data_IF_308609540755
#
_entry.id   IF_308609540755
#
_cell.length_a   1.000
_cell.length_b   1.000
_cell.length_c   1.000
_cell.angle_alpha   90.00
_cell.angle_beta   90.00
_cell.angle_gamma   90.00
#
_symmetry.space_group_name_H-M   'P 1'
#
loop_
_entity.id
_entity.type
_entity.pdbx_description
1 polymer ?
#
# COMPACT_ATOMS: atom_id res chain seq x y z
N UNK A 1 2.69 31.98 -14.98
CA UNK A 1 1.73 31.89 -13.71
C UNK A 1 1.00 30.97 -13.80
N UNK A 2 1.74 29.98 -13.08
CA UNK A 2 0.79 28.19 -12.12
C UNK A 2 -0.11 28.18 -13.72
N UNK A 3 -0.40 27.57 -14.76
CA UNK A 3 -0.83 26.62 -14.78
C UNK A 3 -0.08 25.15 -14.32
N UNK A 4 -0.35 24.84 -13.32
CA UNK A 4 -0.11 23.35 -12.79
C UNK A 4 -0.78 22.69 -11.82
N UNK A 5 -2.01 22.47 -12.38
CA UNK A 5 -2.66 21.10 -11.78
C UNK A 5 -3.84 20.28 -12.53
N UNK A 6 -3.40 19.83 -13.55
CA UNK A 6 -3.80 18.59 -13.95
C UNK A 6 -3.48 17.61 -13.29
N UNK A 7 -4.05 17.36 -11.99
CA UNK A 7 -4.32 16.39 -10.95
C UNK A 7 -5.63 15.38 -11.39
N UNK A 8 -4.95 14.64 -12.83
CA UNK A 8 -6.16 13.65 -13.53
C UNK A 8 -6.97 12.97 -12.67
N UNK A 9 -7.86 13.38 -12.39
CA UNK A 9 -9.18 12.83 -12.46
C UNK A 9 -9.48 11.22 -12.67
N UNK A 10 -8.66 10.12 -12.08
CA UNK A 10 -8.56 8.84 -12.04
C UNK A 10 -9.34 8.06 -10.48
N UNK A 11 -9.94 7.20 -10.47
CA UNK A 11 -10.41 6.71 -9.48
C UNK A 11 -9.81 5.43 -8.99
N UNK A 12 -8.34 5.84 -9.02
CA UNK A 12 -7.48 4.84 -9.15
C UNK A 12 -6.47 4.97 -7.75
N UNK A 13 -6.18 4.71 -6.60
CA UNK A 13 -5.80 5.02 -5.54
C UNK A 13 -3.96 5.02 -6.08
N UNK A 14 -3.05 5.51 -5.82
CA UNK A 14 -1.73 6.21 -6.15
C UNK A 14 -1.00 5.06 -5.03
N UNK A 15 0.04 4.89 -5.86
CA UNK A 15 1.10 3.77 -4.88
C UNK A 15 1.61 4.48 -3.65
N UNK A 16 2.05 6.24 -4.12
CA UNK A 16 2.54 7.00 -3.10
C UNK A 16 1.60 7.11 -1.73
N UNK A 17 0.15 7.53 -1.90
CA UNK A 17 -0.55 7.02 -0.87
C UNK A 17 -0.82 6.11 -0.15
N UNK A 18 -0.51 4.77 -0.52
CA UNK A 18 -0.79 3.40 -0.05
C UNK A 18 0.36 3.19 0.75
N UNK A 19 1.52 3.41 0.22
CA UNK A 19 2.56 3.68 1.05
C UNK A 19 3.09 4.62 2.61
N UNK A 20 2.53 5.68 2.13
CA UNK A 20 2.11 6.41 2.97
C UNK A 20 1.30 6.23 4.42
N UNK A 21 0.15 5.90 4.00
CA UNK A 21 -1.02 5.18 4.52
C UNK A 21 -0.56 4.38 5.59
N UNK A 22 0.20 2.82 4.97
CA UNK A 22 0.61 1.93 5.46
C UNK A 22 2.24 2.25 6.42
N UNK A 23 2.35 3.61 6.31
CA UNK A 23 3.56 4.28 7.12
C UNK A 23 4.64 3.18 6.79
N UNK A 24 5.05 3.26 5.86
CA UNK A 24 6.38 2.23 5.31
C UNK A 24 7.20 3.48 4.55
N UNK A 25 6.78 4.77 3.97
CA UNK A 25 7.56 6.15 3.92
C UNK A 25 6.66 7.23 4.52
N UNK A 26 7.68 8.35 4.32
CA UNK A 26 7.20 9.83 4.71
C UNK A 26 6.29 10.56 3.18
N UNK A 27 5.78 11.28 3.11
CA UNK A 27 5.40 12.12 2.00
C UNK A 27 7.18 12.90 1.69
N UNK A 28 8.33 13.17 2.32
CA UNK A 28 9.61 13.60 2.32
C UNK A 28 10.06 12.89 1.99
N UNK A 29 10.04 11.62 1.42
CA UNK A 29 11.14 10.30 1.19
C UNK A 29 10.53 10.16 0.03
N UNK A 30 9.14 10.41 -0.25
CA UNK A 30 9.01 10.48 -1.70
C UNK A 30 9.65 11.48 -2.86
N UNK A 31 9.39 12.65 -1.75
CA UNK A 31 9.46 13.70 -2.34
C UNK A 31 11.22 14.13 -2.76
N UNK A 32 11.93 13.04 -2.30
CA UNK A 32 13.12 12.92 -1.83
C UNK A 32 13.74 12.01 -3.07
N UNK A 33 12.84 10.36 -3.36
CA UNK A 33 13.16 9.83 -4.32
C UNK A 33 12.73 10.32 -5.73
N UNK A 34 12.10 11.07 -5.72
CA UNK A 34 11.51 11.81 -7.02
C UNK A 34 12.51 12.72 -7.79
N UNK A 35 12.99 14.04 -6.73
CA UNK A 35 14.20 14.53 -7.00
C UNK A 35 15.27 13.61 -7.53
N UNK A 36 16.25 12.71 -6.74
CA UNK A 36 16.90 11.64 -7.06
C UNK A 36 16.43 11.02 -8.80
N UNK A 37 14.96 10.28 -8.85
CA UNK A 37 14.74 9.67 -9.83
C UNK A 37 15.22 10.68 -10.91
N UNK A 38 14.46 12.03 -10.95
CA UNK A 38 14.66 12.71 -12.25
C UNK A 38 16.05 13.43 -12.30
N UNK A 39 17.25 13.34 -11.06
CA UNK A 39 18.67 13.75 -11.50
C UNK A 39 19.06 12.63 -11.92
N UNK A 40 18.56 11.00 -11.61
CA UNK A 40 19.51 10.01 -12.14
C UNK A 40 18.98 8.87 -13.09
N UNK A 41 17.86 9.36 -13.60
CA UNK A 41 17.00 8.64 -14.94
C UNK A 41 16.02 6.98 -13.80
N UNK A 42 16.65 6.99 -12.76
CA UNK A 42 16.22 6.06 -11.85
C UNK A 42 14.59 6.47 -11.81
N UNK A 43 13.57 5.07 -11.78
CA UNK A 43 12.29 4.85 -11.21
C UNK A 43 12.99 5.04 -9.83
N UNK A 44 11.54 5.81 -9.23
CA UNK A 44 11.16 6.18 -8.28
C UNK A 44 11.05 5.25 -7.17
N UNK A 45 10.52 4.00 -7.21
CA UNK A 45 10.38 2.85 -7.22
C UNK A 45 11.87 1.81 -6.86
N UNK A 46 12.58 2.12 -7.59
CA UNK A 46 14.09 1.44 -7.21
C UNK A 46 15.15 2.68 -6.78
N UNK A 47 14.61 3.74 -6.43
CA UNK A 47 15.63 4.79 -5.64
C UNK A 47 14.70 4.78 -4.27
N UNK A 48 13.71 4.12 -3.95
CA UNK A 48 13.17 4.03 -2.91
C UNK A 48 13.73 2.61 -2.51
N UNK A 49 14.04 1.66 -2.63
CA UNK A 49 14.83 0.44 -2.90
C UNK A 49 15.74 0.90 -2.00
N UNK A 50 16.84 1.86 -3.17
CA UNK A 50 18.23 1.53 -3.20
C UNK A 50 18.90 2.80 -1.87
N UNK A 51 17.77 3.88 -1.39
CA UNK A 51 17.86 4.62 -0.67
C UNK A 51 17.76 3.50 1.05
N UNK A 52 17.01 2.94 0.86
CA UNK A 52 16.76 1.99 1.94
C UNK A 52 15.32 2.66 2.67
N UNK A 53 14.93 3.42 1.66
CA UNK A 53 13.56 4.06 2.55
C UNK A 53 12.93 2.57 2.62
N UNK A 54 12.61 1.36 1.32
CA UNK A 54 11.48 0.40 1.39
C UNK A 54 12.38 -0.65 1.11
N UNK A 55 12.12 -1.71 1.62
CA UNK A 55 12.30 -3.60 1.00
C UNK A 55 11.73 -3.29 -0.04
N UNK A 56 12.12 -4.24 -1.19
CA UNK A 56 11.06 -4.85 -2.18
C UNK A 56 10.08 -5.72 -1.77
N UNK A 57 9.84 -6.33 -0.85
CA UNK A 57 8.95 -7.36 -0.33
C UNK A 57 7.70 -6.15 0.29
N UNK A 58 8.07 -4.87 0.46
CA UNK A 58 7.06 -4.07 0.95
C UNK A 58 6.66 -3.14 -0.26
N UNK A 59 7.55 -2.84 -1.37
CA UNK A 59 7.20 -2.49 -2.76
C UNK A 59 6.33 -3.55 -3.52
N UNK A 60 6.08 -4.66 -3.45
CA UNK A 60 6.08 -5.74 -3.99
C UNK A 60 4.66 -5.77 -3.74
N UNK A 61 3.97 -5.74 -2.15
CA UNK A 61 3.16 -5.63 -1.39
C UNK A 61 1.81 -4.85 -1.76
N UNK A 62 2.80 -3.52 -1.89
CA UNK A 62 2.04 -1.87 -2.42
C UNK A 62 1.78 -2.08 -3.44
N UNK A 63 2.61 -2.85 -4.71
CA UNK A 63 2.13 -2.53 -5.90
C UNK A 63 0.67 -4.09 -6.20
N UNK A 64 1.24 -4.80 -5.57
CA UNK A 64 -0.21 -5.93 -5.35
C UNK A 64 -1.59 -5.30 -4.84
N UNK A 65 -1.33 -4.97 -3.52
CA UNK A 65 -2.18 -3.79 -2.97
C UNK A 65 -3.03 -2.62 -3.68
N UNK A 66 -1.88 -2.10 -4.53
CA UNK A 66 -2.86 -0.89 -5.19
C UNK A 66 -3.93 -1.69 -6.62
N UNK A 67 -3.00 -2.81 -7.52
CA UNK A 67 -3.69 -3.37 -8.27
C UNK A 67 -4.87 -4.23 -7.73
N UNK A 68 -5.08 -4.44 -6.64
CA UNK A 68 -6.33 -4.61 -6.35
C UNK A 68 -7.61 -3.67 -5.69
N UNK A 69 -6.90 -3.07 -5.61
CA UNK A 69 -7.99 -1.49 -5.28
C UNK A 69 -8.39 -1.21 -6.45
N UNK A 70 -7.29 -0.79 -7.31
CA UNK A 70 -7.87 -0.27 -8.56
C UNK A 70 -8.76 -1.20 -9.39
N UNK A 71 -8.40 -2.23 -9.46
CA UNK A 71 -9.66 -3.48 -9.64
C UNK A 71 -10.76 -3.70 -8.95
N UNK A 72 -11.47 -2.95 -8.32
CA UNK A 72 -12.27 -3.42 -7.24
C UNK A 72 -12.54 -4.67 -6.30
N UNK A 73 -11.25 -5.10 -6.42
CA UNK A 73 -11.19 -6.39 -5.07
C UNK A 73 -11.13 -6.38 -3.61
N UNK A 74 -10.56 -4.68 -3.62
CA UNK A 74 -10.89 -4.85 -2.09
C UNK A 74 -10.89 -3.57 -1.74
N UNK A 75 -11.26 -2.68 -0.67
CA UNK A 75 -10.85 -1.71 -0.27
C UNK A 75 -9.75 -0.72 0.17
N UNK A 76 -9.58 0.61 -0.57
CA UNK A 76 -8.17 1.10 0.18
C UNK A 76 -8.20 0.65 1.79
N UNK A 77 -8.81 1.01 2.25
CA UNK A 77 -8.77 0.72 3.79
C UNK A 77 -8.54 -0.93 4.18
N UNK A 78 -8.79 -2.11 3.19
CA UNK A 78 -8.29 -3.40 3.34
C UNK A 78 -7.11 -3.51 2.89
N UNK A 79 -6.62 -2.90 1.65
CA UNK A 79 -5.64 -2.82 1.13
C UNK A 79 -4.58 -1.97 2.55
N UNK A 80 -4.32 -0.89 2.77
CA UNK A 80 -3.71 -0.13 3.79
C UNK A 80 -3.58 -1.15 5.10
N UNK A 81 -5.01 -2.35 5.86
CA UNK A 81 -4.49 -2.85 6.62
C UNK A 81 -3.69 -4.52 6.70
N UNK A 82 -3.92 -5.00 5.24
CA UNK A 82 -3.13 -5.73 5.04
C UNK A 82 -1.60 -5.69 5.01
N UNK A 83 -1.09 -4.36 4.21
CA UNK A 83 0.06 -4.31 4.03
C UNK A 83 0.69 -3.69 5.88
N UNK A 84 0.25 -3.32 6.98
CA UNK A 84 0.60 -3.23 8.07
C UNK A 84 0.65 -4.48 8.74
N UNK A 85 -0.68 -5.66 8.32
CA UNK A 85 -0.85 -6.76 9.17
C UNK A 85 0.68 -7.55 8.60
N UNK A 86 1.43 -7.43 7.06
CA UNK A 86 2.28 -8.06 6.08
C UNK A 86 3.51 -7.88 7.19
N UNK A 87 3.31 -6.52 7.28
CA UNK A 87 4.75 -5.87 7.92
C UNK A 87 5.10 -6.39 9.60
N UNK A 88 4.03 -5.96 10.23
CA UNK A 88 4.26 -6.55 11.38
C UNK A 88 4.33 -8.45 11.46
N UNK A 89 4.11 -8.61 10.26
CA UNK A 89 4.16 -10.42 11.26
C UNK A 89 4.75 -11.14 10.11
N UNK A 90 5.66 -10.25 9.51
CA UNK A 90 6.61 -11.32 8.09
C UNK A 90 5.70 -11.75 7.30
N UNK A 91 5.05 -11.80 7.20
CA UNK A 91 4.05 -11.92 6.17
C UNK A 91 3.71 -12.26 4.41
N UNK A 92 3.36 -12.21 3.90
CA UNK A 92 3.40 -12.25 2.29
C UNK A 92 1.75 -11.29 2.39
N UNK A 93 1.76 -10.37 1.69
CA UNK A 93 0.81 -9.83 1.64
C UNK A 93 -0.84 -10.56 1.13
N UNK A 94 -0.73 -11.69 0.54
CA UNK A 94 -1.90 -12.96 0.37
C UNK A 94 -2.59 -12.63 1.74
N UNK A 95 -1.44 -13.75 2.56
CA UNK A 95 -1.62 -14.33 3.64
C UNK A 95 -2.15 -13.04 4.91
N UNK A 96 -1.73 -11.97 4.65
CA UNK A 96 -2.54 -11.11 5.59
C UNK A 96 -3.54 -10.48 5.24
N UNK A 97 -3.88 -10.58 4.14
CA UNK A 97 -5.15 -10.06 3.08
C UNK A 97 -6.34 -11.08 4.03
N UNK A 98 -5.73 -13.15 3.32
CA UNK A 98 -6.16 -14.24 4.05
C UNK A 98 -7.22 -13.88 5.92
N UNK A 99 -5.69 -13.70 6.26
CA UNK A 99 -6.11 -13.48 7.81
C UNK A 99 -7.17 -12.44 8.30
N UNK A 100 -7.06 -11.74 7.94
CA UNK A 100 -7.92 -10.34 7.78
C UNK A 100 -9.47 -10.54 7.36
N UNK A 101 -9.85 -11.53 6.33
CA UNK A 101 -11.02 -11.79 6.12
C UNK A 101 -11.56 -12.88 6.86
N UNK A 102 -10.36 -13.83 6.94
CA UNK A 102 -11.01 -15.24 7.94
C UNK A 102 -11.17 -15.00 9.76
N UNK A 103 -10.43 -13.49 10.05
CA UNK A 103 -10.76 -12.95 11.44
C UNK A 103 -12.66 -12.17 11.27
N UNK A 104 -13.00 -11.61 10.47
CA UNK A 104 -14.36 -11.64 9.86
C UNK A 104 -15.29 -12.66 10.13
N UNK A 105 -15.33 -14.11 9.35
CA UNK A 105 -15.90 -14.95 9.53
C UNK A 105 -16.14 -15.63 10.94
N UNK A 106 -14.74 -15.60 12.03
CA UNK A 106 -15.16 -15.97 13.16
C UNK A 106 -15.60 -15.21 14.29
N UNK A 107 -16.22 -13.82 13.92
CA UNK A 107 -17.57 -13.03 14.45
C UNK A 107 -18.59 -13.35 14.54
N UNK A 108 -19.27 -13.81 13.26
CA UNK A 108 -20.40 -14.37 13.38
C UNK A 108 -20.54 -15.53 13.87
N UNK A 109 -20.14 -16.35 13.85
CA UNK A 109 -19.89 -17.79 14.73
C UNK A 109 -20.10 -17.76 16.24
N UNK A 110 -19.89 -16.54 17.12
CA UNK A 110 -20.46 -16.61 18.59
C UNK A 110 -21.51 -15.93 18.57
N UNK A 111 -22.47 -15.72 17.88
CA UNK A 111 -23.61 -15.13 18.13
C UNK A 111 -25.06 -15.40 18.51
N UNK A 112 -24.32 -17.60 17.08
CA UNK A 112 -26.02 -17.97 17.38
C UNK A 112 -26.17 -19.20 18.51
N UNK A 113 -24.91 -19.28 19.75
CA UNK A 113 -24.55 -20.52 20.57
C UNK A 113 -25.50 -20.12 21.85
N UNK A 114 -26.62 -19.67 21.63
CA UNK A 114 -27.53 -18.92 23.15
C UNK A 114 -28.82 -19.77 22.41
N UNK A 115 -29.53 -20.79 22.10
CA UNK A 115 -30.59 -21.08 22.40
C UNK A 115 -30.61 -22.68 23.29
#
# INVERSE_FOLDING_TARGET
MTEIDDNDTSDSVRLAELLTEAGYISQKDIDEAMQIGKETGMRVGRVLIVSGWLSENQLVAAVKAQTLVNNGKISRGAAVRALKIADEKELSFDSALQKMTATRLQALVKVDTRS
#
